data_IF_572442121548
#
_entry.id   IF_572442121548
#
_cell.length_a   1.000
_cell.length_b   1.000
_cell.length_c   1.000
_cell.angle_alpha   90.00
_cell.angle_beta   90.00
_cell.angle_gamma   90.00
#
_symmetry.space_group_name_H-M   'P 1'
#
loop_
_entity.id
_entity.type
_entity.pdbx_description
1 polymer ?
#
# COMPACT_ATOMS: atom_id res chain seq x y z
N UNK A 1 -29.38 43.25 -35.81
CA UNK A 1 -28.74 42.08 -35.02
C UNK A 1 -27.54 42.27 -34.73
N UNK A 2 -26.51 43.31 -33.67
CA UNK A 2 -25.50 43.54 -33.43
C UNK A 2 -25.20 43.97 -32.40
N UNK A 3 -26.29 44.28 -31.64
CA UNK A 3 -26.23 44.40 -30.16
C UNK A 3 -25.77 43.44 -29.29
N UNK A 4 -27.35 42.52 -29.57
CA UNK A 4 -27.05 40.93 -28.97
C UNK A 4 -25.72 40.12 -28.44
N UNK A 5 -25.05 39.96 -29.22
CA UNK A 5 -23.83 39.33 -29.12
C UNK A 5 -22.53 40.12 -28.06
N UNK A 6 -22.94 41.10 -27.78
CA UNK A 6 -22.14 41.93 -26.90
C UNK A 6 -21.96 42.01 -25.34
N UNK A 7 -23.34 41.65 -24.89
CA UNK A 7 -23.94 41.61 -23.52
C UNK A 7 -23.36 40.07 -22.96
N UNK A 8 -23.36 39.21 -24.21
CA UNK A 8 -22.95 37.80 -23.93
C UNK A 8 -21.26 37.55 -23.44
N UNK A 9 -20.78 38.85 -24.00
CA UNK A 9 -19.20 38.55 -24.13
C UNK A 9 -18.71 38.70 -22.46
N UNK A 10 -19.15 39.83 -21.84
CA UNK A 10 -19.07 40.60 -20.45
C UNK A 10 -18.97 39.63 -19.72
N UNK A 11 -20.56 38.77 -19.16
CA UNK A 11 -20.71 38.09 -18.13
C UNK A 11 -19.50 36.67 -18.13
N UNK A 12 -18.92 36.22 -19.38
CA UNK A 12 -17.60 34.96 -19.64
C UNK A 12 -16.37 35.65 -18.02
N UNK A 13 -16.00 36.67 -18.17
CA UNK A 13 -14.76 37.37 -17.43
C UNK A 13 -14.99 37.39 -15.97
N UNK A 14 -15.82 37.84 -15.43
CA UNK A 14 -16.56 37.87 -13.63
C UNK A 14 -16.09 36.13 -13.30
N UNK A 15 -16.49 35.28 -13.85
CA UNK A 15 -16.07 33.91 -13.30
C UNK A 15 -14.48 33.52 -13.15
N UNK A 16 -13.74 33.81 -13.28
CA UNK A 16 -12.21 34.25 -13.23
C UNK A 16 -11.39 33.97 -12.08
N UNK A 17 -12.09 35.07 -10.97
CA UNK A 17 -11.67 35.85 -10.02
C UNK A 17 -11.88 35.07 -8.63
N UNK A 18 -12.48 33.79 -8.99
CA UNK A 18 -12.65 32.96 -7.41
C UNK A 18 -11.65 32.05 -7.12
N UNK A 19 -10.36 31.92 -6.59
CA UNK A 19 -9.27 31.50 -6.20
C UNK A 19 -8.41 32.17 -5.87
N UNK A 20 -8.04 32.88 -4.87
CA UNK A 20 -6.70 33.32 -4.31
C UNK A 20 -7.33 33.47 -2.82
N UNK A 21 -7.54 32.55 -1.57
CA UNK A 21 -6.92 32.02 -0.60
C UNK A 21 -5.56 31.56 -0.71
N UNK A 22 -4.86 32.38 -0.44
CA UNK A 22 -3.26 32.33 -0.04
C UNK A 22 -3.44 31.68 1.84
N UNK A 23 -3.63 30.53 1.88
CA UNK A 23 -3.29 29.88 2.98
C UNK A 23 -1.55 29.65 3.55
N UNK A 24 -1.65 30.86 4.44
CA UNK A 24 -0.59 30.74 4.94
C UNK A 24 -0.24 29.64 6.21
N UNK A 25 -0.56 28.59 5.99
CA UNK A 25 0.02 27.39 7.07
C UNK A 25 1.21 27.47 7.27
N UNK A 26 2.17 27.54 8.22
CA UNK A 26 3.27 27.36 8.48
C UNK A 26 3.57 25.81 8.07
N UNK A 27 4.71 25.73 6.96
CA UNK A 27 5.08 24.81 6.95
C UNK A 27 5.45 23.75 7.96
N UNK A 28 4.71 23.30 8.70
CA UNK A 28 5.53 22.22 9.74
C UNK A 28 6.22 21.75 8.84
N UNK A 29 7.60 21.36 9.85
CA UNK A 29 8.76 20.59 8.71
C UNK A 29 8.37 19.03 8.97
N UNK A 30 7.27 18.17 8.34
CA UNK A 30 7.45 17.13 8.35
C UNK A 30 8.83 16.48 7.45
N UNK A 31 9.51 15.89 8.68
CA UNK A 31 10.85 15.41 8.35
C UNK A 31 10.10 14.70 7.50
N UNK A 32 10.15 14.84 5.93
CA UNK A 32 10.54 13.63 4.64
C UNK A 32 11.22 12.27 5.31
N UNK A 33 10.64 11.45 5.78
CA UNK A 33 10.82 10.58 6.33
C UNK A 33 10.78 9.43 4.22
N UNK A 34 11.95 9.66 4.59
CA UNK A 34 12.37 8.87 2.91
C UNK A 34 11.55 7.68 3.78
N UNK A 35 10.54 7.42 3.56
CA UNK A 35 9.53 5.82 3.35
C UNK A 35 10.18 5.24 2.25
N UNK A 36 11.42 4.53 2.55
CA UNK A 36 12.44 3.08 1.71
C UNK A 36 11.08 2.56 2.40
N UNK A 37 10.19 2.20 1.50
CA UNK A 37 9.34 0.94 2.06
C UNK A 37 9.71 -0.88 2.09
N UNK A 38 10.79 -0.74 3.38
CA UNK A 38 11.17 -1.95 3.07
C UNK A 38 10.32 -2.77 3.32
N UNK A 39 10.72 -3.90 2.36
CA UNK A 39 9.85 -4.83 2.30
C UNK A 39 10.94 -6.04 2.50
N UNK A 40 10.07 -7.29 3.40
CA UNK A 40 11.23 -8.58 3.42
C UNK A 40 10.45 -9.39 2.16
N UNK A 41 10.92 -10.61 2.34
CA UNK A 41 10.59 -11.97 1.36
C UNK A 41 10.01 -12.98 2.56
N UNK A 42 8.71 -13.20 1.59
CA UNK A 42 8.37 -14.76 2.54
C UNK A 42 8.63 -16.01 1.46
N UNK A 43 9.74 -16.59 2.17
CA UNK A 43 9.86 -17.76 1.49
C UNK A 43 9.42 -18.83 1.79
N UNK A 44 8.53 -19.96 0.53
CA UNK A 44 8.20 -21.44 0.93
C UNK A 44 9.43 -22.41 0.82
N UNK A 45 10.40 -23.03 1.73
CA UNK A 45 10.69 -23.33 1.83
C UNK A 45 10.98 -25.03 2.51
N UNK A 46 8.86 -25.60 2.85
CA UNK A 46 8.24 -26.67 3.26
C UNK A 46 8.10 -27.23 2.06
N UNK A 47 8.60 -27.29 0.85
CA UNK A 47 8.63 -28.63 0.20
C UNK A 47 6.66 -28.82 -0.24
N UNK A 48 6.05 -28.31 0.21
CA UNK A 48 4.49 -28.48 -0.28
C UNK A 48 3.89 -27.04 -0.41
N UNK A 49 2.60 -27.00 -1.50
CA UNK A 49 2.12 -25.59 -2.08
C UNK A 49 1.49 -25.20 -0.67
N UNK A 50 1.58 -23.70 -0.27
CA UNK A 50 1.22 -23.01 0.76
C UNK A 50 0.16 -21.57 0.31
N UNK A 51 -0.70 -21.84 0.39
CA UNK A 51 -1.57 -20.01 0.46
C UNK A 51 -1.65 -19.39 1.86
N UNK A 52 -1.22 -18.24 1.68
CA UNK A 52 -1.27 -17.31 2.63
C UNK A 52 -1.86 -16.33 2.83
N UNK A 53 -2.62 -15.59 3.79
CA UNK A 53 -3.19 -14.50 3.60
C UNK A 53 -1.96 -13.16 4.45
N UNK A 54 -1.55 -11.88 3.57
CA UNK A 54 -0.43 -11.38 4.23
C UNK A 54 -0.75 -9.85 4.90
N UNK A 55 -2.09 -9.91 5.09
CA UNK A 55 -3.04 -8.89 5.64
C UNK A 55 -3.75 -8.24 4.05
N UNK A 56 -3.29 -8.03 3.07
CA UNK A 56 -4.00 -7.08 1.81
C UNK A 56 -4.22 -7.96 0.91
N UNK A 57 -3.81 -9.43 0.85
CA UNK A 57 -4.17 -10.44 -0.48
C UNK A 57 -3.83 -11.59 0.02
N UNK A 58 -4.45 -12.55 -0.72
CA UNK A 58 -3.90 -13.92 -0.82
C UNK A 58 -2.54 -14.26 -1.52
N UNK A 59 -1.64 -14.41 -1.10
CA UNK A 59 -0.83 -15.21 -1.78
C UNK A 59 -0.81 -17.20 -2.27
N UNK A 60 -0.46 -17.44 -3.41
CA UNK A 60 0.14 -18.77 -3.28
C UNK A 60 1.46 -19.15 -3.85
N UNK A 61 2.00 -20.01 -2.72
CA UNK A 61 3.34 -20.11 -2.81
C UNK A 61 3.89 -21.54 -3.09
N UNK A 62 4.70 -21.48 -4.50
CA UNK A 62 4.52 -23.25 -4.96
C UNK A 62 5.21 -24.23 -4.01
N UNK A 63 4.93 -25.56 -4.94
CA UNK A 63 5.68 -26.48 -3.63
C UNK A 63 7.17 -26.55 -4.00
N UNK A 64 7.72 -26.56 -5.10
CA UNK A 64 9.40 -26.10 -5.66
C UNK A 64 9.92 -25.16 -5.06
N UNK A 65 9.27 -24.46 -4.26
CA UNK A 65 9.85 -22.95 -3.51
C UNK A 65 9.20 -21.80 -4.43
N UNK A 66 8.75 -21.16 -3.80
CA UNK A 66 8.40 -19.93 -3.89
C UNK A 66 8.37 -18.35 -3.27
N UNK A 67 8.91 -17.14 -3.29
CA UNK A 67 8.40 -16.12 -2.51
C UNK A 67 7.79 -15.29 -3.12
N UNK A 68 7.39 -14.33 -2.08
CA UNK A 68 6.55 -13.14 -2.29
C UNK A 68 6.91 -12.12 -1.54
N UNK A 69 7.12 -11.01 -2.23
CA UNK A 69 7.97 -9.67 -1.57
C UNK A 69 6.34 -8.96 -0.48
N UNK A 70 6.99 -8.45 0.62
CA UNK A 70 5.64 -7.95 1.53
C UNK A 70 6.39 -6.74 2.42
N UNK A 71 5.70 -5.73 1.89
CA UNK A 71 5.80 -4.73 2.71
C UNK A 71 6.02 -4.43 4.37
N UNK A 72 7.09 -4.06 4.48
CA UNK A 72 7.49 -4.41 6.17
C UNK A 72 6.73 -3.50 7.08
N UNK A 73 5.51 -3.82 7.68
CA UNK A 73 4.54 -3.02 8.21
C UNK A 73 4.90 -3.76 9.35
N UNK A 74 5.31 -3.79 11.20
CA UNK A 74 5.61 -4.15 11.89
C UNK A 74 4.11 -4.13 12.70
N UNK A 75 3.69 -5.59 13.33
CA UNK A 75 2.37 -5.32 13.51
C UNK A 75 1.14 -6.10 12.91
N UNK A 76 0.98 -6.25 11.25
CA UNK A 76 0.92 -6.86 10.35
C UNK A 76 0.65 -8.49 10.80
N UNK A 77 -0.52 -8.90 10.72
CA UNK A 77 -0.38 -11.10 10.92
C UNK A 77 -0.32 -11.17 9.67
N UNK A 78 -0.32 -12.23 9.35
CA UNK A 78 0.26 -13.18 8.44
C UNK A 78 -0.60 -14.22 8.60
N UNK A 79 -1.67 -15.54 7.99
CA UNK A 79 -1.92 -16.22 8.44
C UNK A 79 -2.03 -17.07 7.46
N UNK A 80 -2.06 -18.26 7.31
CA UNK A 80 -2.70 -19.93 6.12
C UNK A 80 -4.12 -19.23 5.10
N UNK A 81 -3.73 -19.60 4.08
CA UNK A 81 -5.06 -19.35 3.59
C UNK A 81 -5.60 -20.03 2.68
N UNK A 82 -5.69 -21.75 2.76
CA UNK A 82 -6.33 -22.81 2.30
C UNK A 82 -7.10 -22.65 1.36
N UNK A 83 -8.08 -21.67 1.85
CA UNK A 83 -9.54 -21.39 0.74
C UNK A 83 -10.17 -20.22 0.17
N UNK A 84 -8.44 -19.06 0.43
CA UNK A 84 -8.91 -17.59 0.16
C UNK A 84 -8.78 -16.68 0.97
N UNK A 85 -9.74 -17.32 2.31
CA UNK A 85 -9.98 -16.79 3.47
C UNK A 85 -9.00 -16.68 4.59
N UNK A 86 -8.69 -15.88 5.31
CA UNK A 86 -7.37 -16.02 6.68
C UNK A 86 -8.26 -17.70 7.37
N UNK A 87 -7.20 -18.06 7.85
CA UNK A 87 -7.79 -19.50 8.39
C UNK A 87 -6.46 -19.57 9.94
N UNK A 88 -5.67 -20.33 9.79
CA UNK A 88 -4.33 -20.65 10.86
C UNK A 88 -3.56 -19.01 10.81
N UNK A 89 -3.47 -18.49 12.12
CA UNK A 89 -2.21 -17.56 12.47
C UNK A 89 -0.79 -18.01 12.29
N UNK A 90 -0.33 -17.46 11.65
CA UNK A 90 1.29 -18.06 11.00
C UNK A 90 2.05 -16.65 11.99
N UNK A 91 2.22 -15.46 12.33
CA UNK A 91 2.87 -14.79 12.48
C UNK A 91 2.46 -13.06 12.52
N UNK A 92 3.59 -12.82 13.26
CA UNK A 92 3.17 -11.18 13.54
C UNK A 92 4.29 -10.47 12.91
N UNK A 93 4.34 -9.70 11.78
CA UNK A 93 5.56 -8.85 10.99
C UNK A 93 6.15 -8.07 12.43
N UNK A 94 7.43 -7.97 12.33
CA UNK A 94 8.25 -7.27 13.05
C UNK A 94 9.20 -6.47 12.70
N UNK A 95 9.84 -5.52 12.98
CA UNK A 95 10.46 -4.43 12.99
C UNK A 95 11.98 -5.09 12.01
N UNK A 96 12.60 -6.52 12.97
CA UNK A 96 13.40 -7.33 12.73
C UNK A 96 13.29 -8.19 10.87
N UNK A 97 12.27 -8.39 10.69
CA UNK A 97 12.54 -9.09 9.64
C UNK A 97 12.04 -8.16 8.24
N UNK A 98 12.45 -6.53 8.45
CA UNK A 98 12.13 -5.90 7.47
C UNK A 98 13.93 -6.16 6.77
N UNK A 99 14.10 -6.45 5.43
CA UNK A 99 14.92 -6.13 4.61
C UNK A 99 15.43 -8.00 4.38
N UNK A 100 15.19 -8.72 5.37
CA UNK A 100 14.98 -10.04 5.39
C UNK A 100 14.45 -10.89 4.65
N UNK A 101 14.95 -12.19 4.05
CA UNK A 101 13.83 -13.24 4.10
C UNK A 101 13.31 -14.22 5.12
N UNK A 102 12.37 -14.63 5.47
CA UNK A 102 11.68 -15.08 6.10
C UNK A 102 10.95 -16.41 5.88
N UNK A 103 11.74 -17.55 6.07
CA UNK A 103 11.74 -19.00 5.84
C UNK A 103 9.87 -19.36 6.68
N UNK A 104 8.68 -20.07 5.84
CA UNK A 104 7.99 -20.36 6.24
C UNK A 104 8.05 -21.73 7.09
N UNK A 105 8.95 -22.51 6.76
CA UNK A 105 9.11 -23.78 7.89
C UNK A 105 9.10 -23.58 8.89
N UNK A 106 9.41 -22.23 9.70
CA UNK A 106 9.63 -22.11 11.26
C UNK A 106 8.31 -21.36 11.86
N UNK A 107 6.88 -22.12 10.96
CA UNK A 107 5.28 -21.27 11.63
C UNK A 107 4.73 -22.05 11.10
N UNK A 108 5.05 -23.23 10.41
CA UNK A 108 4.24 -24.50 9.69
C UNK A 108 4.44 -25.82 10.55
#
# INVERSE_FOLDING_TARGET
>A
MKTLKIFTLIACVAALASFTMADKTPAKVEKKVETNFASFKIVNDTGIKVRIHTGYGVVSLNKRGGSTSVTCRPGKKVYTAPRGSKDKFLFKVTKDMCGKRVKLSKYL
#
